data_IF_486236631132
#
_entry.id   IF_486236631132
#
_cell.length_a   1.000
_cell.length_b   1.000
_cell.length_c   1.000
_cell.angle_alpha   90.00
_cell.angle_beta   90.00
_cell.angle_gamma   90.00
#
_symmetry.space_group_name_H-M   'P 1'
#
loop_
_entity.id
_entity.type
_entity.pdbx_description
1 polymer ?
#
# COMPACT_ATOMS: atom_id res chain seq x y z
N UNK A 1 -13.23 6.16 -18.39
CA UNK A 1 -12.96 5.73 -20.18
C UNK A 1 -13.09 4.36 -20.29
N UNK A 2 -13.87 3.91 -21.30
CA UNK A 2 -14.49 2.39 -21.49
C UNK A 2 -13.45 1.92 -22.35
N UNK A 3 -12.92 0.94 -22.37
CA UNK A 3 -12.32 0.10 -22.84
C UNK A 3 -11.61 0.19 -24.52
N UNK A 4 -12.90 0.06 -25.22
CA UNK A 4 -12.73 0.72 -26.55
C UNK A 4 -12.02 2.33 -26.70
N UNK A 5 -12.25 3.06 -26.11
CA UNK A 5 -11.70 4.14 -25.97
C UNK A 5 -9.90 4.34 -25.54
N UNK A 6 -9.97 3.59 -24.15
CA UNK A 6 -8.84 3.60 -23.93
C UNK A 6 -7.98 2.73 -24.94
N UNK A 7 -7.96 2.02 -25.23
CA UNK A 7 -7.55 1.03 -26.59
C UNK A 7 -7.59 1.94 -27.89
N UNK A 8 -8.03 2.66 -28.87
CA UNK A 8 -7.95 3.75 -29.49
C UNK A 8 -6.77 4.54 -29.20
N UNK A 9 -6.74 5.37 -27.86
CA UNK A 9 -5.99 6.17 -27.12
C UNK A 9 -4.16 5.70 -27.04
N UNK A 10 -4.29 4.19 -26.51
CA UNK A 10 -3.37 3.49 -26.63
C UNK A 10 -2.07 3.13 -27.54
N UNK A 11 -3.06 2.85 -28.74
CA UNK A 11 -2.55 2.50 -30.37
C UNK A 11 -1.34 3.67 -30.60
N UNK A 12 -1.54 5.16 -30.56
CA UNK A 12 -1.07 5.95 -31.30
C UNK A 12 0.27 6.28 -30.04
N UNK A 13 -0.25 6.05 -28.69
CA UNK A 13 0.78 6.44 -27.67
C UNK A 13 2.22 5.67 -27.53
N UNK A 14 1.69 3.53 -27.60
CA UNK A 14 2.26 3.12 -27.88
C UNK A 14 3.40 3.03 -28.90
N UNK A 15 3.07 3.57 -30.29
CA UNK A 15 3.84 3.94 -31.39
C UNK A 15 4.63 4.53 -30.80
N UNK A 16 4.16 5.87 -30.41
CA UNK A 16 5.43 6.82 -30.31
C UNK A 16 6.31 6.30 -28.99
N UNK A 17 5.96 6.33 -27.77
CA UNK A 17 6.91 5.71 -26.86
C UNK A 17 7.99 4.30 -27.41
N UNK A 18 7.51 3.96 -27.99
CA UNK A 18 8.03 2.35 -28.78
C UNK A 18 9.20 2.66 -29.47
N UNK A 19 8.66 3.75 -30.34
CA UNK A 19 9.43 4.17 -31.90
C UNK A 19 8.80 3.26 -32.97
N UNK A 20 7.87 3.03 -32.57
CA UNK A 20 7.42 1.58 -33.48
C UNK A 20 5.88 2.27 -34.46
N UNK A 21 5.67 2.35 -35.73
CA UNK A 21 4.70 2.80 -36.18
C UNK A 21 3.79 1.81 -36.23
N UNK A 22 4.16 0.57 -36.53
CA UNK A 22 3.11 -0.55 -36.94
C UNK A 22 2.81 -1.49 -35.78
N UNK A 23 3.51 -0.95 -34.66
CA UNK A 23 2.89 -1.21 -33.12
C UNK A 23 1.09 -1.63 -32.93
N UNK A 24 0.65 -2.57 -32.76
CA UNK A 24 -0.84 -2.38 -32.25
C UNK A 24 -0.83 -2.77 -30.41
N UNK A 25 -1.77 -2.83 -30.08
CA UNK A 25 -2.31 -2.69 -28.56
C UNK A 25 -3.51 -4.22 -28.75
N UNK A 26 -2.98 -4.66 -27.88
CA UNK A 26 -4.03 -5.90 -27.70
C UNK A 26 -4.44 -6.45 -26.31
N UNK A 27 -5.33 -7.13 -25.84
CA UNK A 27 -5.36 -7.65 -24.60
C UNK A 27 -6.09 -6.13 -23.62
N UNK A 28 -6.38 -5.32 -23.88
CA UNK A 28 -7.24 -4.16 -22.86
C UNK A 28 -7.81 -4.66 -21.94
N UNK A 29 -7.49 -4.62 -20.82
CA UNK A 29 -8.49 -4.99 -19.49
C UNK A 29 -8.09 -4.19 -18.30
N UNK A 30 -9.66 -4.09 -17.28
CA UNK A 30 -9.02 -3.39 -16.27
C UNK A 30 -8.60 -4.53 -15.42
N UNK A 31 -7.74 -3.58 -14.48
CA UNK A 31 -6.67 -4.17 -13.78
C UNK A 31 -7.53 -4.79 -12.42
N UNK A 32 -7.12 -5.21 -11.11
CA UNK A 32 -7.63 -5.30 -9.85
C UNK A 32 -7.41 -4.08 -9.46
N UNK A 33 -8.48 -3.82 -8.70
CA UNK A 33 -7.88 -3.23 -7.52
C UNK A 33 -9.62 -2.13 -7.12
N UNK A 34 -9.88 -1.50 -5.95
CA UNK A 34 -11.22 -0.44 -6.01
C UNK A 34 -10.96 0.93 -6.38
N UNK A 35 -9.12 1.37 -6.00
CA UNK A 35 -9.11 2.73 -5.95
C UNK A 35 -8.82 3.19 -6.86
N UNK A 36 -8.85 2.74 -8.13
CA UNK A 36 -8.00 3.98 -9.03
C UNK A 36 -8.54 3.05 -10.60
N UNK A 37 -8.43 3.68 -11.68
CA UNK A 37 -8.28 3.09 -12.39
C UNK A 37 -6.86 2.41 -13.44
N UNK A 38 -6.77 1.13 -13.04
CA UNK A 38 -5.75 0.73 -13.53
C UNK A 38 -6.08 -0.18 -14.87
N UNK A 39 -5.43 -0.52 -15.48
CA UNK A 39 -5.48 -1.32 -16.82
C UNK A 39 -4.06 -2.47 -16.87
N UNK A 40 -4.33 -2.99 -17.93
CA UNK A 40 -3.37 -4.15 -18.89
C UNK A 40 -3.35 -4.13 -19.94
N UNK A 41 -2.35 -3.79 -20.84
CA UNK A 41 -2.61 -3.78 -22.11
C UNK A 41 -1.10 -4.55 -22.72
N UNK A 42 -1.32 -4.92 -23.52
CA UNK A 42 -0.18 -5.62 -24.74
C UNK A 42 0.00 -4.82 -25.91
N UNK A 43 1.55 -4.28 -25.97
CA UNK A 43 2.16 -4.29 -26.97
C UNK A 43 2.53 -4.69 -28.02
N UNK A 44 2.12 -5.33 -29.43
CA UNK A 44 2.60 -6.19 -30.05
C UNK A 44 3.78 -5.03 -31.54
N UNK A 45 4.84 -5.33 -31.47
CA UNK A 45 5.90 -4.78 -31.88
C UNK A 45 5.61 -5.24 -33.51
N UNK A 46 6.03 -4.57 -34.55
CA UNK A 46 6.32 -4.89 -36.07
C UNK A 46 7.04 -6.28 -36.08
N UNK A 47 8.21 -6.35 -35.21
CA UNK A 47 8.92 -7.38 -35.39
C UNK A 47 7.87 -8.74 -34.90
N UNK A 48 6.83 -8.30 -34.00
CA UNK A 48 6.22 -9.63 -33.54
C UNK A 48 6.08 -9.73 -31.83
N UNK A 49 7.26 -8.96 -31.48
CA UNK A 49 7.69 -9.20 -29.78
C UNK A 49 6.66 -8.67 -29.21
N UNK A 50 6.03 -9.14 -27.90
CA UNK A 50 5.22 -8.91 -27.44
C UNK A 50 5.50 -8.33 -25.49
N UNK A 51 5.09 -7.47 -25.61
CA UNK A 51 5.34 -6.42 -24.23
C UNK A 51 4.32 -6.10 -23.53
N UNK A 52 4.52 -6.81 -22.44
CA UNK A 52 3.04 -6.51 -21.29
C UNK A 52 3.31 -5.25 -20.65
N UNK A 53 2.26 -4.40 -20.16
CA UNK A 53 2.07 -3.29 -19.12
C UNK A 53 0.93 -3.43 -18.63
N UNK A 54 0.94 -2.11 -17.59
CA UNK A 54 0.50 -1.63 -16.81
C UNK A 54 -0.04 -0.18 -16.30
N UNK A 55 -0.91 0.01 -17.05
CA UNK A 55 -1.47 1.55 -17.04
C UNK A 55 -2.31 1.91 -15.80
N UNK A 56 -1.74 3.04 -15.04
CA UNK A 56 -2.35 3.57 -13.71
C UNK A 56 -3.30 5.11 -14.68
N UNK A 57 -4.39 5.57 -14.49
CA UNK A 57 -4.70 6.66 -14.23
C UNK A 57 -6.02 7.11 -13.09
N UNK A 58 -5.96 8.31 -12.72
CA UNK A 58 -6.96 8.73 -11.39
C UNK A 58 -8.35 8.54 -11.89
N UNK A 59 -8.92 8.08 -10.60
CA UNK A 59 -10.18 8.09 -10.69
C UNK A 59 -11.34 9.10 -11.48
N UNK A 60 -11.91 9.13 -12.25
CA UNK A 60 -13.10 10.36 -13.06
C UNK A 60 -13.44 11.15 -11.88
N UNK A 61 -13.16 12.68 -12.21
CA UNK A 61 -13.90 13.55 -11.55
C UNK A 61 -13.87 13.53 -10.20
N UNK A 62 -12.22 13.09 -9.56
CA UNK A 62 -11.81 13.42 -8.39
C UNK A 62 -10.63 14.60 -8.60
N UNK A 63 -10.63 15.26 -7.66
CA UNK A 63 -9.37 15.93 -7.07
C UNK A 63 -8.06 15.63 -7.26
N UNK A 64 -7.20 15.91 -7.73
CA UNK A 64 -6.12 15.30 -8.05
C UNK A 64 -5.06 15.85 -7.24
N UNK A 65 -5.19 15.46 -5.88
CA UNK A 65 -4.23 15.84 -4.55
C UNK A 65 -4.39 15.31 -3.82
N UNK A 66 -3.74 14.67 -2.85
CA UNK A 66 -3.35 13.60 -1.93
C UNK A 66 -3.20 12.42 -2.16
N UNK A 67 -3.43 11.18 -1.99
CA UNK A 67 -3.49 10.12 -2.78
C UNK A 67 -4.11 10.14 -3.80
N UNK A 68 -5.31 10.96 -4.81
CA UNK A 68 -5.26 10.90 -6.14
C UNK A 68 -4.19 11.83 -6.81
N UNK A 69 -3.05 12.36 -6.31
CA UNK A 69 -1.76 12.71 -7.58
C UNK A 69 -1.12 11.94 -7.58
N UNK A 70 -1.19 11.29 -8.97
CA UNK A 70 -0.08 9.90 -9.20
C UNK A 70 1.14 10.36 -9.04
N UNK A 71 1.83 11.80 -9.41
CA UNK A 71 2.64 12.01 -9.03
C UNK A 71 3.88 11.87 -8.27
N UNK A 72 3.08 11.87 -7.46
CA UNK A 72 3.17 11.17 -6.03
C UNK A 72 3.74 9.70 -5.87
N UNK A 73 3.06 9.03 -6.21
CA UNK A 73 3.17 7.24 -6.79
C UNK A 73 4.80 7.14 -7.62
N UNK A 74 4.94 8.35 -8.93
CA UNK A 74 5.63 8.18 -9.47
C UNK A 74 7.40 8.62 -9.00
N UNK A 75 6.89 9.67 -7.70
CA UNK A 75 8.10 10.12 -6.97
C UNK A 75 8.61 9.00 -6.03
N UNK A 76 7.45 8.54 -5.64
CA UNK A 76 7.73 7.31 -4.43
C UNK A 76 8.78 6.04 -5.27
N UNK A 77 8.30 5.74 -6.04
CA UNK A 77 8.84 4.55 -6.98
C UNK A 77 9.82 4.59 -7.86
N UNK A 78 10.16 5.71 -8.58
CA UNK A 78 11.73 6.33 -9.39
C UNK A 78 12.64 6.81 -7.88
N UNK A 79 12.22 7.05 -6.55
CA UNK A 79 13.35 7.08 -5.42
C UNK A 79 13.85 6.14 -5.42
N UNK A 80 13.22 4.94 -5.72
CA UNK A 80 13.58 3.74 -5.40
C UNK A 80 15.10 3.26 -6.61
N UNK A 81 15.12 3.84 -7.63
CA UNK A 81 15.77 3.71 -8.48
C UNK A 81 17.63 2.98 -8.10
N UNK A 82 18.13 2.06 -8.12
CA UNK A 82 19.14 1.81 -7.72
C UNK A 82 19.89 1.79 -6.18
N UNK A 83 18.68 1.44 -5.21
CA UNK A 83 18.52 1.09 -4.14
C UNK A 83 18.57 -0.77 -4.16
N UNK A 84 18.23 -1.26 -5.29
CA UNK A 84 18.05 -2.90 -4.67
C UNK A 84 16.75 -2.79 -4.60
N UNK A 85 15.81 -1.93 -3.77
CA UNK A 85 14.60 -2.13 -3.54
C UNK A 85 13.15 -3.38 -4.56
N UNK A 86 13.17 -4.12 -4.75
CA UNK A 86 12.46 -4.71 -5.74
C UNK A 86 11.14 -4.10 -6.30
N UNK A 87 10.78 -3.28 -7.16
CA UNK A 87 9.84 -2.57 -7.87
C UNK A 87 9.45 -2.42 -9.14
N UNK A 88 8.21 -2.34 -10.18
CA UNK A 88 7.96 -2.03 -11.06
C UNK A 88 8.42 -0.78 -11.95
N UNK A 89 9.76 -0.48 -12.25
CA UNK A 89 10.11 1.05 -12.80
C UNK A 89 9.46 1.57 -13.46
N UNK A 90 9.08 3.01 -13.43
CA UNK A 90 8.15 4.21 -14.22
C UNK A 90 8.90 4.11 -15.60
N UNK A 91 7.93 3.41 -16.78
CA UNK A 91 8.99 3.58 -17.88
C UNK A 91 8.55 5.27 -18.54
N UNK A 92 6.92 5.07 -18.83
CA UNK A 92 6.62 7.36 -18.92
C UNK A 92 5.30 7.27 -17.72
N UNK A 93 5.57 8.51 -17.72
CA UNK A 93 4.66 9.23 -16.87
C UNK A 93 4.18 10.69 -17.26
N UNK A 94 2.97 11.36 -16.82
CA UNK A 94 3.00 12.71 -17.54
C UNK A 94 1.75 13.27 -17.22
N UNK A 95 1.26 14.62 -17.08
CA UNK A 95 -0.11 15.20 -16.53
C UNK A 95 -0.54 15.60 -17.55
N UNK A 96 0.28 15.75 -19.21
CA UNK A 96 -0.26 16.50 -20.52
C UNK A 96 -1.83 15.33 -20.56
N UNK A 97 -2.75 16.30 -20.56
CA UNK A 97 -3.74 15.62 -21.54
C UNK A 97 -4.04 15.24 -23.11
N UNK A 98 -2.55 15.30 -23.45
CA UNK A 98 -2.48 15.21 -24.71
C UNK A 98 -3.21 13.08 -25.01
N UNK A 99 -2.88 12.44 -24.56
CA UNK A 99 -2.77 11.03 -24.27
C UNK A 99 -4.37 10.38 -23.78
N UNK A 100 -4.56 10.54 -22.48
CA UNK A 100 -5.66 10.23 -21.56
C UNK A 100 -6.73 10.83 -21.18
N UNK A 101 -6.07 12.16 -20.98
CA UNK A 101 -6.72 13.48 -21.12
C UNK A 101 -6.80 13.49 -19.35
N UNK A 102 -5.75 12.92 -18.51
CA UNK A 102 -5.44 12.93 -17.12
C UNK A 102 -4.16 12.53 -17.33
N UNK A 103 -3.63 12.47 -15.98
CA UNK A 103 -2.37 12.08 -15.40
C UNK A 103 -1.76 10.60 -15.65
N UNK A 104 -0.96 10.14 -16.18
CA UNK A 104 -0.65 8.42 -16.23
C UNK A 104 0.62 8.28 -15.47
N UNK A 105 0.57 6.95 -15.27
CA UNK A 105 1.88 6.19 -15.51
C UNK A 105 1.98 4.84 -15.85
N UNK A 106 2.63 4.27 -16.68
CA UNK A 106 3.06 3.04 -17.14
C UNK A 106 4.30 1.96 -16.76
N UNK A 107 4.08 1.00 -16.39
CA UNK A 107 4.88 0.17 -15.54
C UNK A 107 5.06 -0.93 -16.43
N UNK A 108 6.18 -1.66 -16.64
CA UNK A 108 6.02 -3.33 -17.04
C UNK A 108 4.96 -4.48 -16.18
N UNK A 109 4.44 -5.23 -16.74
CA UNK A 109 3.49 -6.05 -15.92
C UNK A 109 4.45 -7.05 -15.65
N UNK A 110 4.86 -7.25 -14.24
CA UNK A 110 5.52 -8.20 -13.74
C UNK A 110 5.00 -9.47 -13.51
N UNK A 111 5.21 -10.79 -14.27
CA UNK A 111 5.06 -12.10 -13.83
C UNK A 111 4.56 -12.73 -12.42
N UNK A 112 3.59 -12.25 -11.74
CA UNK A 112 3.87 -12.63 -10.20
C UNK A 112 2.20 -12.39 -9.61
N UNK A 113 1.97 -12.97 -8.62
CA UNK A 113 0.69 -12.42 -7.98
C UNK A 113 1.16 -12.51 -6.33
N UNK A 114 0.23 -11.66 -5.52
CA UNK A 114 0.32 -11.14 -4.28
C UNK A 114 -0.15 -11.76 -3.60
N UNK A 115 -0.17 -12.15 -2.08
CA UNK A 115 -0.83 -12.65 -1.07
C UNK A 115 -1.96 -12.10 -0.69
N UNK A 116 -2.82 -12.18 -1.41
CA UNK A 116 -4.50 -12.31 -0.95
C UNK A 116 -4.88 -12.67 -0.20
N UNK A 117 -4.84 -13.75 0.54
CA UNK A 117 -4.88 -14.25 1.49
C UNK A 117 -3.71 -15.05 1.80
N UNK A 118 -3.65 -14.51 2.90
CA UNK A 118 -2.78 -14.62 3.94
C UNK A 118 -1.86 -16.29 4.06
N UNK A 119 -2.84 -17.52 3.43
CA UNK A 119 -2.47 -18.46 3.22
C UNK A 119 -2.29 -19.51 2.07
N UNK A 120 -1.55 -18.84 0.96
CA UNK A 120 -1.49 -19.83 -0.33
C UNK A 120 -0.65 -21.14 0.34
N UNK A 121 -1.85 -21.74 0.00
CA UNK A 121 -1.63 -23.72 0.19
C UNK A 121 -0.08 -24.07 -0.50
N UNK A 122 0.16 -23.13 -1.92
CA UNK A 122 0.91 -23.50 -2.68
C UNK A 122 2.13 -23.32 -2.30
N UNK A 123 2.75 -22.82 -1.13
CA UNK A 123 3.73 -22.24 -0.56
C UNK A 123 4.18 -23.20 1.01
N UNK A 124 5.10 -23.58 1.32
CA UNK A 124 5.41 -24.26 2.67
C UNK A 124 5.77 -23.50 3.27
N UNK A 125 5.65 -23.28 4.42
CA UNK A 125 5.87 -22.41 5.63
C UNK A 125 7.42 -22.01 5.88
N UNK A 126 8.37 -22.70 5.34
CA UNK A 126 10.02 -22.13 4.89
C UNK A 126 9.84 -21.26 3.95
N UNK A 127 9.10 -21.51 3.01
CA UNK A 127 9.13 -20.57 1.91
C UNK A 127 8.26 -19.06 2.06
N UNK A 128 7.03 -19.43 3.19
CA UNK A 128 6.43 -18.10 3.64
C UNK A 128 7.33 -17.46 4.37
N UNK A 129 8.26 -17.76 5.31
CA UNK A 129 8.90 -17.34 5.92
C UNK A 129 10.14 -16.50 5.24
N UNK A 130 10.86 -17.02 4.33
CA UNK A 130 12.01 -16.64 3.42
C UNK A 130 10.93 -15.02 2.48
N UNK A 131 9.79 -15.34 1.94
CA UNK A 131 8.81 -14.30 1.44
C UNK A 131 9.04 -13.44 2.39
N UNK A 132 8.65 -13.59 3.48
CA UNK A 132 8.28 -12.25 4.38
C UNK A 132 9.67 -11.90 4.89
N UNK A 133 10.84 -12.41 5.25
CA UNK A 133 12.18 -11.44 5.57
C UNK A 133 12.46 -10.75 4.07
N UNK A 134 12.85 -11.42 3.11
CA UNK A 134 12.88 -10.64 1.35
C UNK A 134 11.53 -9.05 1.82
N UNK A 135 10.40 -9.50 2.14
CA UNK A 135 9.80 -8.03 2.19
C UNK A 135 10.03 -6.93 3.23
N UNK A 136 10.57 -7.61 4.54
CA UNK A 136 11.19 -6.63 5.41
C UNK A 136 12.83 -6.27 5.36
N UNK A 137 13.60 -6.75 4.70
CA UNK A 137 14.65 -6.69 3.66
C UNK A 137 14.02 -5.24 2.44
N UNK A 138 12.99 -5.51 1.96
CA UNK A 138 12.34 -4.46 0.96
C UNK A 138 12.33 -3.42 1.69
N UNK A 139 11.43 -3.19 2.88
CA UNK A 139 11.06 -2.20 3.67
C UNK A 139 12.57 -1.43 4.31
N UNK A 140 12.90 -1.87 4.88
CA UNK A 140 13.91 -1.55 5.68
C UNK A 140 15.19 -0.59 4.15
N UNK A 141 15.26 -1.34 2.85
CA UNK A 141 15.54 -0.25 1.61
C UNK A 141 14.66 0.81 1.67
N UNK A 142 12.91 0.53 1.30
CA UNK A 142 12.26 1.64 1.22
C UNK A 142 12.64 2.70 2.49
N UNK A 143 13.35 3.00 3.56
CA UNK A 143 13.44 3.72 4.96
C UNK A 143 14.60 4.25 4.63
N UNK A 144 15.97 3.79 4.04
CA UNK A 144 17.00 4.02 3.68
C UNK A 144 16.55 5.12 2.24
N UNK A 145 15.56 5.48 1.65
CA UNK A 145 15.50 6.41 0.50
C UNK A 145 16.51 7.43 1.37
N UNK A 146 17.37 8.65 0.09
CA UNK A 146 17.62 9.75 0.97
C UNK A 146 16.33 10.67 0.43
N UNK A 147 16.01 11.96 1.35
CA UNK A 147 15.25 12.76 1.29
C UNK A 147 14.82 13.64 0.37
N UNK A 148 16.30 13.57 -0.92
CA UNK A 148 17.01 14.43 -1.65
C UNK A 148 15.83 13.52 -2.78
N UNK A 149 15.72 12.75 -2.72
CA UNK A 149 14.69 12.35 -3.86
C UNK A 149 13.38 12.08 -3.92
N UNK A 150 12.47 12.57 -2.74
CA UNK A 150 11.54 12.86 -1.91
C UNK A 150 10.63 14.13 -2.21
N UNK A 151 11.38 15.01 -2.96
CA UNK A 151 10.97 16.79 -3.00
C UNK A 151 9.48 16.90 -3.21
N UNK A 152 8.97 15.92 -4.29
CA UNK A 152 7.49 15.84 -4.15
C UNK A 152 6.66 15.62 -3.79
N UNK A 153 6.99 14.50 -2.79
CA UNK A 153 6.01 14.54 -1.70
C UNK A 153 5.89 15.29 -0.60
N UNK A 154 6.48 16.49 -0.64
CA UNK A 154 5.82 17.07 0.33
C UNK A 154 6.54 17.05 1.86
N UNK A 155 6.25 17.56 3.03
CA UNK A 155 6.80 17.51 4.31
C UNK A 155 6.25 16.56 5.23
N UNK A 156 6.35 16.03 6.41
CA UNK A 156 5.66 15.83 6.76
C UNK A 156 4.26 16.62 8.00
N UNK A 157 3.46 16.08 8.02
CA UNK A 157 2.50 17.67 8.62
C UNK A 157 2.41 17.29 10.48
N UNK A 158 3.23 16.32 10.93
CA UNK A 158 3.37 16.02 12.26
C UNK A 158 2.32 14.96 13.13
N UNK A 159 2.58 14.09 14.21
CA UNK A 159 2.37 13.37 14.63
C UNK A 159 0.81 13.75 14.92
N UNK A 160 0.34 15.17 15.70
CA UNK A 160 -0.53 14.98 15.91
C UNK A 160 -1.63 15.06 14.84
N UNK A 161 -1.59 15.61 13.35
CA UNK A 161 -2.16 15.41 12.31
C UNK A 161 -2.31 14.03 12.12
N UNK A 162 -1.42 12.80 12.15
CA UNK A 162 -1.18 11.54 11.73
C UNK A 162 -2.36 10.63 12.55
N UNK A 163 -2.26 11.33 13.80
CA UNK A 163 -3.41 10.92 15.06
C UNK A 163 -4.92 11.47 14.67
N UNK A 164 -4.52 12.69 14.50
CA UNK A 164 -6.86 13.16 14.60
C UNK A 164 -6.52 13.35 13.03
N UNK A 165 -6.46 13.03 12.03
CA UNK A 165 -6.78 12.99 10.87
C UNK A 165 -8.46 12.14 10.39
N UNK A 166 -7.87 10.59 11.72
CA UNK A 166 -9.43 9.86 12.18
C UNK A 166 -10.45 10.26 12.50
N UNK A 167 -10.35 11.33 13.09
CA UNK A 167 -11.47 11.80 13.50
C UNK A 167 -13.02 11.73 12.76
N UNK A 168 -12.73 12.29 11.69
CA UNK A 168 -13.55 12.54 10.62
C UNK A 168 -14.14 11.23 10.16
N UNK A 169 -13.59 9.92 10.37
CA UNK A 169 -13.91 9.10 10.20
C UNK A 169 -14.07 8.01 11.08
N UNK A 170 -14.00 8.33 11.74
CA UNK A 170 -14.10 7.46 13.28
C UNK A 170 -16.10 7.90 13.85
N UNK A 171 -16.18 9.40 13.11
CA UNK A 171 -17.74 10.12 13.87
C UNK A 171 -18.52 9.60 12.58
N UNK A 172 -17.98 8.90 11.64
CA UNK A 172 -18.89 8.02 10.46
C UNK A 172 -18.85 6.49 10.82
N UNK A 173 -18.21 6.19 11.57
CA UNK A 173 -18.37 4.23 12.03
C UNK A 173 -19.32 4.00 12.28
N UNK A 174 -19.70 2.62 11.50
CA UNK A 174 -20.78 2.25 11.79
C UNK A 174 -20.11 1.23 13.19
N UNK A 175 -21.27 0.80 14.27
CA UNK A 175 -20.98 0.13 15.21
C UNK A 175 -20.23 0.91 16.70
N UNK A 176 -20.03 2.20 16.60
CA UNK A 176 -19.46 3.13 17.30
C UNK A 176 -19.25 2.34 19.14
N UNK A 177 -19.73 1.28 19.45
CA UNK A 177 -19.56 0.86 20.31
C UNK A 177 -18.12 -0.21 20.27
N UNK A 178 -18.18 -0.77 19.14
CA UNK A 178 -17.03 -1.36 19.20
C UNK A 178 -15.70 -0.78 18.98
N UNK A 179 -15.69 0.80 18.91
CA UNK A 179 -15.02 1.94 18.76
C UNK A 179 -14.82 2.50 20.38
N UNK A 180 -15.34 2.35 21.56
CA UNK A 180 -15.60 2.96 22.71
C UNK A 180 -13.96 3.22 23.22
N UNK A 181 -13.34 2.56 23.24
CA UNK A 181 -12.25 2.58 23.52
C UNK A 181 -11.22 3.94 23.03
N UNK A 182 -11.44 4.23 21.16
CA UNK A 182 -10.93 4.86 20.69
C UNK A 182 -10.81 6.30 21.17
N UNK A 183 -11.78 7.05 22.24
CA UNK A 183 -11.41 8.34 23.00
C UNK A 183 -9.95 8.20 23.88
N UNK A 184 -9.89 7.04 24.42
CA UNK A 184 -8.68 7.18 25.27
C UNK A 184 -7.62 6.48 24.80
N UNK A 185 -7.64 5.68 23.87
CA UNK A 185 -6.53 5.56 22.73
C UNK A 185 -5.97 6.51 22.32
N UNK A 186 -6.64 7.55 21.62
CA UNK A 186 -6.17 8.83 20.83
C UNK A 186 -5.20 9.73 21.76
N UNK A 187 -5.99 9.84 23.19
CA UNK A 187 -5.29 10.45 24.71
C UNK A 187 -3.99 9.80 24.25
N UNK A 188 -3.75 8.99 24.86
CA UNK A 188 -2.44 8.11 24.88
C UNK A 188 -1.34 8.44 23.68
N UNK A 189 -1.99 8.23 22.55
CA UNK A 189 -1.21 8.19 21.45
C UNK A 189 -0.45 9.42 21.35
N UNK A 190 -1.45 10.54 21.30
CA UNK A 190 -1.27 12.28 21.53
C UNK A 190 -0.30 12.43 22.64
N UNK A 191 -0.12 11.93 23.71
CA UNK A 191 0.70 12.15 24.53
C UNK A 191 1.98 11.35 25.18
N UNK A 192 2.15 10.71 24.07
CA UNK A 192 2.88 9.26 24.08
C UNK A 192 4.13 9.52 22.44
N UNK A 193 3.88 10.53 21.81
CA UNK A 193 4.50 11.20 20.84
C UNK A 193 6.25 10.71 20.55
N UNK A 194 6.55 9.58 19.66
CA UNK A 194 8.10 9.14 19.62
C UNK A 194 8.47 10.14 18.69
N UNK A 195 8.89 11.70 18.63
CA UNK A 195 9.09 12.40 18.35
C UNK A 195 10.90 12.25 17.83
N UNK A 196 11.68 11.28 18.41
CA UNK A 196 12.97 10.78 17.63
C UNK A 196 12.84 9.65 16.63
N UNK A 197 11.75 9.73 16.41
CA UNK A 197 11.52 8.27 15.41
C UNK A 197 11.95 8.81 14.00
N UNK A 198 12.58 7.93 13.11
CA UNK A 198 13.29 8.29 12.14
C UNK A 198 12.34 8.95 10.72
N UNK A 199 12.51 10.34 10.14
CA UNK A 199 11.49 10.63 8.80
C UNK A 199 12.20 10.33 8.08
N UNK A 200 11.47 9.62 7.17
CA UNK A 200 11.66 8.90 5.51
C UNK A 200 10.60 8.85 4.54
N UNK A 201 10.60 8.19 3.77
CA UNK A 201 9.74 7.26 2.54
C UNK A 201 9.22 6.78 3.60
N UNK A 202 7.81 6.93 3.36
CA UNK A 202 6.66 5.15 3.68
C UNK A 202 6.09 4.94 2.65
N UNK A 203 5.80 3.66 2.74
CA UNK A 203 4.65 3.25 1.86
C UNK A 203 3.27 3.63 1.97
N UNK A 204 2.73 3.13 3.30
CA UNK A 204 1.45 3.61 4.16
C UNK A 204 0.46 3.14 4.28
N UNK A 205 0.76 1.64 3.14
CA UNK A 205 -0.15 0.41 3.34
C UNK A 205 0.49 -0.53 3.31
N UNK A 206 2.02 -0.85 3.74
CA UNK A 206 2.64 -2.23 3.30
C UNK A 206 2.22 -3.04 4.41
N UNK A 207 1.61 -4.16 3.71
CA UNK A 207 0.97 -5.23 3.70
C UNK A 207 0.90 -6.71 2.96
N UNK A 208 0.61 -7.88 2.82
CA UNK A 208 1.28 -8.57 1.67
C UNK A 208 0.35 -9.01 0.39
N UNK A 209 -0.65 -8.12 0.42
CA UNK A 209 -1.64 -7.53 -0.87
C UNK A 209 -0.55 -6.77 -1.83
N UNK A 210 0.04 -6.31 -1.17
CA UNK A 210 0.76 -5.27 -1.60
C UNK A 210 2.25 -5.37 -1.96
N UNK A 211 2.24 -6.65 -1.79
CA UNK A 211 3.81 -7.44 -2.36
C UNK A 211 3.25 -8.63 -3.47
N UNK A 212 4.46 -8.20 -4.56
CA UNK A 212 4.16 -9.11 -5.64
C UNK A 212 5.49 -10.05 -5.60
N UNK A 213 5.00 -11.49 -5.36
CA UNK A 213 5.82 -12.44 -5.73
C UNK A 213 5.88 -13.34 -7.15
N UNK A 214 6.90 -13.88 -7.54
CA UNK A 214 7.27 -14.73 -8.72
C UNK A 214 6.29 -16.03 -7.66
N UNK A 215 6.02 -16.86 -9.12
CA UNK A 215 5.77 -18.30 -8.54
C UNK A 215 6.63 -19.05 -7.60
N UNK A 216 7.76 -18.76 -7.57
CA UNK A 216 9.18 -19.75 -6.68
C UNK A 216 9.01 -18.98 -5.45
N UNK A 217 8.42 -17.23 -5.51
CA UNK A 217 8.55 -17.03 -3.89
C UNK A 217 9.45 -15.68 -3.69
N UNK A 218 10.21 -15.56 -5.15
CA UNK A 218 10.60 -14.60 -5.20
C UNK A 218 10.45 -12.78 -4.68
N UNK A 219 10.41 -12.03 -4.40
CA UNK A 219 9.58 -10.58 -4.29
C UNK A 219 10.38 -9.67 -5.33
N UNK A 220 9.23 -9.78 -6.67
CA UNK A 220 9.12 -9.18 -7.82
C UNK A 220 9.10 -7.46 -7.34
N UNK A 221 8.17 -6.97 -6.95
CA UNK A 221 7.84 -5.70 -6.46
C UNK A 221 6.81 -5.38 -5.09
N UNK A 222 7.58 -4.22 -4.29
CA UNK A 222 6.65 -3.52 -3.54
C UNK A 222 5.76 -2.71 -4.60
N UNK A 223 4.18 -2.98 -4.53
CA UNK A 223 3.02 -2.34 -5.00
C UNK A 223 2.35 -1.59 -4.51
N UNK A 224 1.29 -0.42 -5.12
CA UNK A 224 0.57 0.48 -5.22
C UNK A 224 0.87 1.30 -3.84
N UNK A 225 1.34 2.19 -4.40
CA UNK A 225 2.26 3.45 -3.70
C UNK A 225 0.94 4.39 -3.69
N UNK A 226 0.01 4.60 -3.50
CA UNK A 226 -0.95 5.34 -3.24
C UNK A 226 -1.40 6.51 -2.06
N UNK A 227 -0.63 5.92 -1.20
CA UNK A 227 -0.68 6.12 0.23
C UNK A 227 0.82 6.71 1.05
N UNK A 228 1.85 6.46 -0.03
CA UNK A 228 3.10 6.51 0.09
C UNK A 228 3.11 8.63 0.51
N UNK A 229 4.36 8.77 1.13
CA UNK A 229 4.79 9.77 1.66
C UNK A 229 6.40 10.14 2.48
N UNK A 230 6.39 11.54 3.08
CA UNK A 230 7.24 11.65 4.08
C UNK A 230 6.86 11.50 5.43
N UNK A 231 7.12 10.51 6.33
CA UNK A 231 6.73 10.53 7.31
C UNK A 231 7.48 9.74 8.24
N UNK A 232 6.90 9.47 9.74
CA UNK A 232 7.69 8.42 10.72
C UNK A 232 7.65 7.11 9.70
N UNK A 233 8.99 6.40 9.01
CA UNK A 233 8.79 5.53 8.33
C UNK A 233 8.41 4.28 8.91
N UNK A 234 8.42 4.36 10.48
CA UNK A 234 8.33 3.20 11.40
C UNK A 234 6.72 3.16 11.26
N UNK A 235 5.52 3.30 10.86
CA UNK A 235 4.51 3.52 10.61
C UNK A 235 4.20 2.38 9.43
N UNK A 236 5.15 2.11 8.85
CA UNK A 236 4.63 0.75 7.65
C UNK A 236 5.12 -0.38 8.43
N UNK A 237 5.99 -0.53 9.41
CA UNK A 237 6.52 -1.86 10.19
C UNK A 237 5.53 -2.24 11.24
N UNK A 238 4.95 -0.99 12.06
CA UNK A 238 3.83 -0.79 12.65
C UNK A 238 2.35 -1.53 12.08
N UNK A 239 2.13 -0.93 10.49
CA UNK A 239 1.03 -1.48 10.11
C UNK A 239 1.43 -2.99 9.73
N UNK A 240 2.66 -3.69 8.83
CA UNK A 240 2.48 -4.67 8.71
C UNK A 240 2.44 -5.80 9.69
N UNK A 241 3.02 -5.45 11.45
CA UNK A 241 3.17 -6.11 12.38
C UNK A 241 1.34 -6.57 13.31
N UNK A 242 1.03 -5.38 13.14
CA UNK A 242 -0.51 -5.47 13.01
C UNK A 242 -1.48 -6.28 12.22
N UNK A 243 -1.15 -6.49 11.10
CA UNK A 243 -1.77 -7.26 10.52
C UNK A 243 -1.49 -9.02 10.76
N UNK A 244 -0.08 -9.36 11.35
CA UNK A 244 0.56 -10.47 11.39
C UNK A 244 0.78 -10.78 12.84
N UNK A 245 0.07 -10.05 13.92
CA UNK A 245 -0.40 -10.30 14.90
C UNK A 245 -1.26 -10.65 15.57
N UNK A 246 -2.23 -11.83 15.72
CA UNK A 246 -3.09 -12.79 16.59
C UNK A 246 -3.76 -11.84 17.37
N UNK A 247 -3.32 -11.33 18.28
CA UNK A 247 -3.51 -10.43 19.31
C UNK A 247 -4.09 -8.85 18.81
N UNK A 248 -4.13 -8.72 17.74
CA UNK A 248 -5.04 -8.13 17.16
C UNK A 248 -6.52 -8.23 16.36
N UNK A 249 -6.92 -9.40 16.37
CA UNK A 249 -8.11 -9.77 16.09
C UNK A 249 -8.51 -10.37 17.27
N UNK A 250 -10.05 -10.26 16.58
CA UNK A 250 -11.40 -10.63 17.64
C UNK A 250 -10.85 -12.57 17.65
N UNK A 251 -10.57 -13.03 15.98
CA UNK A 251 -10.44 -14.40 16.21
C UNK A 251 -9.17 -14.76 15.18
N UNK A 252 -8.98 -15.92 15.06
CA UNK A 252 -8.03 -16.52 14.54
C UNK A 252 -8.35 -16.45 13.18
N UNK A 253 -7.19 -15.60 12.30
CA UNK A 253 -7.49 -15.48 10.68
C UNK A 253 -7.06 -17.34 10.11
N UNK A 254 -6.26 -17.64 10.78
CA UNK A 254 -5.78 -18.83 10.51
C UNK A 254 -3.79 -18.59 9.43
N UNK A 255 -3.71 -17.76 9.60
CA UNK A 255 -2.51 -16.83 8.98
C UNK A 255 -1.41 -17.92 9.32
N UNK A 256 -0.84 -18.19 8.37
CA UNK A 256 0.78 -19.02 8.10
C UNK A 256 2.18 -17.85 8.02
N UNK A 257 1.63 -16.59 7.96
CA UNK A 257 2.31 -15.81 8.09
C UNK A 257 3.09 -15.36 9.21
N UNK A 258 4.60 -15.39 9.13
CA UNK A 258 5.70 -15.11 10.49
C UNK A 258 4.98 -13.89 11.04
N UNK A 259 5.00 -14.55 12.90
CA UNK A 259 4.67 -13.47 13.84
C UNK A 259 4.86 -12.37 13.67
N UNK A 260 4.21 -11.02 13.95
CA UNK A 260 5.19 -9.79 14.31
C UNK A 260 6.31 -9.34 15.07
N UNK A 261 6.56 -10.35 16.00
CA UNK A 261 7.99 -10.54 16.55
C UNK A 261 9.57 -10.98 15.56
N UNK A 262 8.97 -11.83 14.93
CA UNK A 262 10.20 -12.24 13.39
C UNK A 262 10.05 -11.06 12.62
N UNK A 263 8.84 -10.93 12.25
CA UNK A 263 9.10 -9.43 11.01
C UNK A 263 9.81 -8.30 11.97
N UNK A 264 9.77 -8.13 13.21
CA UNK A 264 10.59 -6.92 13.72
C UNK A 264 11.75 -6.91 13.96
N UNK A 265 12.34 -8.60 14.18
CA UNK A 265 13.66 -8.67 13.83
C UNK A 265 13.88 -8.76 13.10
N UNK A 266 13.69 -8.99 11.83
CA UNK A 266 14.21 -9.25 10.42
C UNK A 266 14.24 -7.53 9.86
N UNK A 267 13.37 -6.95 10.20
CA UNK A 267 13.51 -5.10 9.99
C UNK A 267 14.83 -4.96 10.62
N UNK A 268 15.16 -4.87 11.78
CA UNK A 268 16.23 -4.90 12.34
C UNK A 268 17.48 -5.27 12.75
N UNK A 269 17.23 -6.31 11.77
CA UNK A 269 18.96 -6.84 11.49
C UNK A 269 18.69 -5.99 9.87
N UNK A 270 18.28 -6.02 9.25
CA UNK A 270 18.05 -5.62 7.86
C UNK A 270 18.71 -4.13 7.88
N UNK A 271 18.03 -3.47 8.77
CA UNK A 271 18.85 -1.98 8.74
C UNK A 271 20.03 -1.81 10.09
N UNK A 272 20.63 -2.81 10.38
CA UNK A 272 21.99 -2.87 11.20
C UNK A 272 21.65 -2.45 12.50
N UNK A 273 20.98 -2.34 13.30
CA UNK A 273 20.29 -2.24 13.94
C UNK A 273 19.42 -1.87 14.97
N UNK A 274 18.66 -1.78 16.35
CA UNK A 274 17.48 -0.96 16.67
C UNK A 274 17.15 0.14 16.75
N UNK A 275 16.55 1.12 15.75
CA UNK A 275 16.81 2.44 15.59
C UNK A 275 15.86 3.35 16.72
N UNK A 276 14.57 1.95 17.11
CA UNK A 276 13.34 2.72 18.14
C UNK A 276 12.56 1.24 18.79
N UNK A 277 12.07 2.38 19.68
CA UNK A 277 10.58 1.11 20.01
C UNK A 277 9.57 1.22 19.18
N UNK A 278 8.72 0.57 18.69
CA UNK A 278 8.13 0.38 17.71
C UNK A 278 6.35 0.44 18.19
N UNK A 279 5.94 -0.11 19.69
CA UNK A 279 5.08 -0.25 20.52
C UNK A 279 3.98 1.15 20.32
N UNK A 280 4.17 2.18 19.75
CA UNK A 280 3.57 3.28 19.38
C UNK A 280 2.81 3.26 18.15
N UNK A 281 3.47 2.90 17.12
CA UNK A 281 3.46 2.31 16.16
C UNK A 281 2.16 1.24 15.46
N UNK A 282 2.56 0.37 16.42
CA UNK A 282 1.66 -1.06 16.64
C UNK A 282 0.17 -0.17 17.00
N UNK A 283 0.78 0.38 17.63
CA UNK A 283 -0.72 1.01 18.56
C UNK A 283 -1.38 2.00 17.46
N UNK A 284 -0.76 3.14 16.72
CA UNK A 284 -1.13 3.74 15.71
C UNK A 284 -1.60 3.19 14.65
N UNK A 285 -1.20 1.98 14.13
CA UNK A 285 -1.78 1.24 13.69
C UNK A 285 -2.84 0.43 13.37
N UNK A 286 -3.16 0.01 14.42
CA UNK A 286 -4.51 -0.57 15.16
C UNK A 286 -5.76 0.12 15.40
N UNK A 287 -5.14 1.40 15.82
CA UNK A 287 -6.04 2.40 15.97
C UNK A 287 -6.72 2.96 14.61
N UNK A 288 -5.82 3.18 13.94
CA UNK A 288 -6.25 3.47 12.10
C UNK A 288 -7.50 2.13 11.72
N UNK A 289 -6.72 1.26 11.70
CA UNK A 289 -7.22 -0.03 11.43
C UNK A 289 -8.53 -0.31 11.74
N UNK A 290 -8.85 -0.26 13.17
CA UNK A 290 -10.46 -0.40 13.58
C UNK A 290 -10.96 1.09 13.30
N UNK A 291 -10.77 2.10 12.97
CA UNK A 291 -11.30 3.05 12.58
C UNK A 291 -11.95 2.90 11.09
N UNK A 292 -10.76 2.83 10.30
CA UNK A 292 -11.15 1.92 8.85
C UNK A 292 -11.78 1.01 8.36
N UNK A 293 -11.84 0.01 9.81
CA UNK A 293 -12.76 -0.66 9.56
C UNK A 293 -14.40 -0.45 9.69
N UNK A 294 -14.53 0.53 10.95
CA UNK A 294 -15.64 0.96 10.76
C UNK A 294 -16.30 2.01 10.00
N UNK A 295 -15.62 2.90 9.51
CA UNK A 295 -16.13 3.48 8.32
C UNK A 295 -16.10 2.41 7.37
N UNK A 296 -15.44 2.03 6.60
CA UNK A 296 -15.74 0.89 5.37
C UNK A 296 -17.02 0.16 5.41
N UNK A 297 -16.97 -0.52 7.09
CA UNK A 297 -18.45 -1.01 7.36
C UNK A 297 -19.95 -0.30 6.78
N UNK A 298 -19.34 0.78 7.47
CA UNK A 298 -20.42 2.29 6.95
C UNK A 298 -20.92 2.27 5.55
N UNK A 299 -20.04 2.28 4.77
CA UNK A 299 -20.15 2.53 3.59
C UNK A 299 -20.64 0.90 2.67
N UNK A 300 -20.36 0.04 2.90
CA UNK A 300 -20.49 -1.39 2.93
C UNK A 300 -22.65 -1.30 2.99
N UNK A 301 -22.79 -1.02 4.44
CA UNK A 301 -24.03 -1.07 4.66
C UNK A 301 -24.88 -0.05 3.96
N UNK A 302 -24.59 1.19 3.57
CA UNK A 302 -25.09 1.93 2.53
C UNK A 302 -25.13 1.85 1.21
N UNK A 303 -24.67 0.92 1.14
CA UNK A 303 -24.81 0.39 -0.55
C UNK A 303 -23.33 0.92 -0.97
N UNK A 304 -22.88 1.94 -0.78
CA UNK A 304 -21.79 2.72 -1.63
C UNK A 304 -20.47 1.89 -1.85
N UNK A 305 -20.42 0.81 -1.14
CA UNK A 305 -19.14 0.21 -1.78
C UNK A 305 -19.24 -1.06 -1.19
N UNK A 306 -20.06 -2.27 -2.00
CA UNK A 306 -20.42 -3.34 -1.23
C UNK A 306 -19.14 -4.41 -1.30
N UNK A 307 -19.01 -4.82 -0.37
CA UNK A 307 -17.62 -5.68 0.26
C UNK A 307 -18.36 -6.09 1.45
N UNK A 308 -18.55 -7.79 1.35
CA UNK A 308 -19.24 -8.25 2.71
C UNK A 308 -17.75 -8.38 3.78
N UNK A 309 -16.81 -8.74 3.27
CA UNK A 309 -15.21 -8.58 4.75
C UNK A 309 -15.42 -8.08 5.35
N UNK A 310 -15.98 -6.61 5.57
CA UNK A 310 -15.78 -5.83 6.62
C UNK A 310 -17.38 -6.04 7.31
N UNK A 311 -17.91 -6.78 7.17
CA UNK A 311 -19.00 -7.45 8.41
C UNK A 311 -17.99 -8.73 9.33
N UNK A 312 -17.52 -9.64 8.08
CA UNK A 312 -16.61 -10.49 9.22
C UNK A 312 -15.49 -10.09 10.00
N UNK A 313 -15.00 -8.57 9.58
CA UNK A 313 -13.80 -8.32 10.16
C UNK A 313 -14.32 -7.58 11.51
N UNK A 314 -15.21 -6.54 11.12
CA UNK A 314 -16.19 -6.28 12.21
C UNK A 314 -15.83 -5.97 13.62
N UNK A 315 -15.87 -7.14 14.49
CA UNK A 315 -15.35 -7.38 15.41
C UNK A 315 -14.18 -7.36 16.17
N UNK A 316 -13.40 -7.59 15.21
CA UNK A 316 -11.86 -6.89 15.18
C UNK A 316 -11.56 -5.10 15.77
N UNK A 317 -12.42 -4.51 15.07
CA UNK A 317 -12.48 -3.36 15.87
C UNK A 317 -12.36 -3.04 17.29
N UNK A 318 -13.07 -3.80 18.07
CA UNK A 318 -12.46 -3.66 19.71
C UNK A 318 -11.18 -4.36 19.92
N UNK A 319 -11.21 -5.07 19.54
CA UNK A 319 -9.60 -5.75 19.50
C UNK A 319 -8.04 -5.09 19.17
N UNK A 320 -8.48 -4.23 18.12
CA UNK A 320 -7.74 -3.21 17.62
C UNK A 320 -7.64 -2.11 18.47
N UNK A 321 -8.67 -1.76 19.59
CA UNK A 321 -8.56 -0.57 20.00
C UNK A 321 -7.95 -1.43 21.56
N UNK A 322 -8.43 -2.42 21.68
CA UNK A 322 -7.66 -2.86 22.91
C UNK A 322 -6.11 -3.14 22.85
N UNK A 323 -5.59 -4.01 21.55
CA UNK A 323 -4.01 -4.22 21.17
C UNK A 323 -3.39 -2.67 21.74
N UNK A 324 -4.29 -1.39 20.92
CA UNK A 324 -3.31 -0.41 20.76
C UNK A 324 -3.74 0.45 22.25
N UNK A 325 -4.20 0.27 23.21
CA UNK A 325 -4.37 0.36 24.78
C UNK A 325 -2.81 -0.49 25.37
N UNK A 326 -3.30 -2.08 25.46
CA UNK A 326 -1.60 -2.87 25.52
C UNK A 326 -0.61 -2.21 25.10
N UNK A 327 -0.51 -2.20 23.91
CA UNK A 327 0.96 -1.28 23.31
C UNK A 327 1.31 0.18 24.22
N UNK A 328 0.53 0.68 24.45
CA UNK A 328 0.43 2.23 25.64
C UNK A 328 0.68 1.73 26.55
N UNK A 329 0.36 0.92 27.40
CA UNK A 329 0.96 0.47 28.76
C UNK A 329 -0.19 1.46 29.40
N UNK A 330 -2.02 0.95 28.58
CA UNK A 330 -2.94 1.46 29.59
C UNK A 330 -3.96 0.58 29.96
#
# INVERSE_FOLDING_TARGET
>A
MELDELQARLVPFVREKLGDPGARVENVQRGPGHAGFSYFFDAVLSSGERREYFLRLPPPGVKLEGTADLMRQVTAVRALEGTGVPHAPILWAGTEPEWFGLPYFVQPRLPGDTLKDEYPERFSDAQLREMARQAMTALAGIHRVPRERLGYLGEFWGYEFDVTRWDRFYERAAEPELLALQPRVKELLLRNIPHEAPIGLYHGDFQWSNLLYSPEGELLAVIDWELCGVGPTLNDLGWVCVFSDPAAWAHDRGSRMPHADELEAWYWEAMGGRPGDIRWFKALAAYKFGIITGFNLMLHRRGKRHDPHWEEIAPSMQSNMEYALRMLGG
#
